data_IF_745398337580
#
_entry.id   IF_745398337580
#
_cell.length_a   1.000
_cell.length_b   1.000
_cell.length_c   1.000
_cell.angle_alpha   90.00
_cell.angle_beta   90.00
_cell.angle_gamma   90.00
#
_symmetry.space_group_name_H-M   'P 1'
#
loop_
_entity.id
_entity.type
_entity.pdbx_description
1 polymer ?
#
# COMPACT_ATOMS: atom_id res chain seq x y z
N UNK A 1 0.96 8.01 3.49
CA UNK A 1 1.97 7.48 3.60
C UNK A 1 3.01 7.65 2.37
N UNK A 2 4.33 8.58 2.54
CA UNK A 2 4.23 9.60 0.96
C UNK A 2 6.02 8.17 1.67
N UNK A 3 6.25 7.42 0.42
CA UNK A 3 7.35 6.24 -0.39
C UNK A 3 6.45 5.16 -0.19
N UNK A 4 5.04 4.79 0.13
CA UNK A 4 4.55 3.18 0.67
C UNK A 4 4.90 2.55 -1.07
N UNK A 5 4.90 3.00 -2.34
CA UNK A 5 4.78 2.55 -2.99
C UNK A 5 6.51 2.05 -3.54
N UNK A 6 7.47 2.80 -2.99
CA UNK A 6 8.63 2.94 -3.12
C UNK A 6 9.47 1.44 -2.17
N UNK A 7 8.92 1.41 -0.96
CA UNK A 7 9.46 0.79 0.42
C UNK A 7 8.51 -0.57 -0.65
N UNK A 8 7.43 -0.92 -1.04
CA UNK A 8 6.91 -2.41 -1.62
C UNK A 8 8.16 -2.51 -3.08
N UNK A 9 8.51 -1.37 -3.97
CA UNK A 9 9.36 -1.66 -4.75
C UNK A 9 10.53 -1.93 -4.23
N UNK A 10 11.35 -1.54 -2.70
CA UNK A 10 12.69 -1.99 -2.87
C UNK A 10 12.73 -3.54 -2.24
N UNK A 11 11.40 -3.88 -1.49
CA UNK A 11 11.72 -4.98 -0.96
C UNK A 11 11.07 -5.68 -1.79
N UNK A 12 10.51 -5.90 -3.19
CA UNK A 12 10.52 -6.57 -4.28
C UNK A 12 11.47 -6.96 -4.49
N UNK A 13 12.00 -5.78 -5.08
CA UNK A 13 13.91 -6.35 -5.92
C UNK A 13 14.19 -6.91 -4.59
N UNK A 14 15.01 -6.81 -3.45
CA UNK A 14 15.30 -7.96 -2.63
C UNK A 14 14.93 -9.38 -2.85
N UNK A 15 14.00 -9.22 -3.10
CA UNK A 15 13.36 -10.91 -3.51
C UNK A 15 13.22 -11.18 -4.83
N UNK A 16 13.96 -10.31 -5.92
CA UNK A 16 13.90 -10.82 -7.38
C UNK A 16 12.71 -10.87 -7.93
N UNK A 17 11.64 -10.04 -7.60
CA UNK A 17 10.47 -9.64 -8.15
C UNK A 17 10.24 -8.46 -9.04
N UNK A 18 9.34 -8.24 -9.74
CA UNK A 18 8.80 -7.12 -9.54
C UNK A 18 7.71 -6.55 -8.93
N UNK A 19 7.13 -5.52 -9.01
CA UNK A 19 6.19 -5.07 -8.24
C UNK A 19 4.55 -5.52 -8.10
N UNK A 20 4.44 -6.02 -9.29
CA UNK A 20 3.24 -7.01 -9.43
C UNK A 20 3.46 -7.94 -9.43
N UNK A 21 4.72 -8.53 -9.76
CA UNK A 21 4.86 -10.08 -9.18
C UNK A 21 4.93 -10.35 -7.31
N UNK A 22 5.52 -9.28 -6.30
CA UNK A 22 5.34 -9.42 -5.28
C UNK A 22 4.13 -9.43 -4.73
N UNK A 23 2.80 -9.12 -5.53
CA UNK A 23 1.21 -9.56 -5.03
C UNK A 23 1.48 -11.13 -5.38
N UNK A 24 1.50 -11.75 -6.67
CA UNK A 24 1.40 -12.58 -7.00
C UNK A 24 1.77 -13.90 -5.84
N UNK A 25 3.49 -13.35 -6.05
CA UNK A 25 3.96 -14.31 -5.02
C UNK A 25 3.08 -14.32 -3.36
N UNK A 26 3.37 -13.37 -2.65
CA UNK A 26 2.48 -12.78 -1.68
C UNK A 26 0.99 -13.50 -0.96
N UNK A 27 0.52 -13.36 -2.34
CA UNK A 27 -0.72 -14.48 -2.14
C UNK A 27 -1.18 -16.06 -1.69
N UNK A 28 0.64 -16.30 -2.03
CA UNK A 28 0.78 -17.59 -1.94
C UNK A 28 1.07 -18.68 -0.31
N UNK A 29 1.53 -16.85 0.31
CA UNK A 29 2.47 -17.27 1.70
C UNK A 29 1.66 -16.86 2.74
N UNK A 30 1.98 -17.14 3.91
CA UNK A 30 1.86 -17.02 5.23
C UNK A 30 2.38 -15.78 6.13
N UNK A 31 2.08 -14.77 5.87
CA UNK A 31 2.98 -13.66 6.53
C UNK A 31 3.54 -13.64 7.45
N UNK A 32 5.29 -13.62 7.39
CA UNK A 32 5.74 -13.54 8.28
C UNK A 32 5.77 -12.08 8.90
N UNK A 33 6.40 -12.11 10.10
CA UNK A 33 6.40 -10.53 11.19
C UNK A 33 7.81 -9.81 10.61
N UNK A 34 6.84 -8.99 9.95
CA UNK A 34 8.42 -7.71 9.62
C UNK A 34 8.12 -6.62 10.60
N UNK A 35 8.50 -6.18 11.74
CA UNK A 35 8.09 -5.23 12.67
C UNK A 35 8.41 -3.87 12.05
N UNK A 36 9.37 -3.80 11.23
CA UNK A 36 9.98 -2.70 11.32
C UNK A 36 9.49 -1.29 10.51
N UNK A 37 9.00 -0.20 11.34
CA UNK A 37 8.62 1.13 10.74
C UNK A 37 9.75 1.49 9.87
N UNK A 38 10.67 1.63 9.83
CA UNK A 38 11.57 2.22 9.39
C UNK A 38 12.48 0.78 7.53
N UNK A 39 12.09 2.01 6.35
CA UNK A 39 12.45 1.03 5.43
C UNK A 39 14.04 0.43 5.30
N UNK A 40 14.97 0.79 6.58
CA UNK A 40 16.06 0.43 6.04
C UNK A 40 15.76 -0.95 6.88
N UNK A 41 15.30 -1.22 8.12
CA UNK A 41 15.37 -1.70 8.73
C UNK A 41 14.58 -2.91 8.52
N UNK A 42 13.60 -2.72 8.23
CA UNK A 42 12.19 -3.81 7.44
C UNK A 42 13.30 -4.42 6.10
N UNK A 43 14.46 -3.51 5.59
CA UNK A 43 14.76 -4.06 4.45
C UNK A 43 15.64 -5.15 5.03
N UNK A 44 17.20 -4.70 6.48
CA UNK A 44 17.91 -5.60 6.86
C UNK A 44 17.10 -7.29 7.35
N UNK A 45 15.70 -7.27 7.88
CA UNK A 45 14.94 -8.14 8.09
C UNK A 45 14.64 -8.90 7.30
N UNK A 46 14.02 -8.44 6.39
CA UNK A 46 13.63 -9.06 4.70
C UNK A 46 14.87 -10.36 4.65
N UNK A 47 16.47 -9.64 4.54
CA UNK A 47 17.40 -9.78 3.93
C UNK A 47 18.01 -10.98 5.52
N UNK A 48 17.67 -10.87 6.49
CA UNK A 48 17.79 -12.08 7.29
C UNK A 48 16.88 -12.91 7.18
N UNK A 49 15.53 -12.92 6.70
CA UNK A 49 15.06 -14.24 6.61
C UNK A 49 15.22 -15.12 4.68
N UNK A 50 15.70 -14.19 4.28
CA UNK A 50 15.85 -14.85 2.98
C UNK A 50 17.54 -15.70 3.24
N UNK A 51 18.27 -15.05 4.09
CA UNK A 51 19.26 -15.82 4.76
C UNK A 51 19.11 -17.14 5.58
N UNK A 52 17.93 -16.70 6.75
CA UNK A 52 17.20 -18.01 7.48
C UNK A 52 16.69 -19.29 6.30
N UNK A 53 16.76 -19.20 5.23
CA UNK A 53 15.84 -20.04 4.08
C UNK A 53 14.40 -20.07 4.35
N UNK A 54 13.54 -18.84 4.89
CA UNK A 54 12.25 -18.65 5.06
C UNK A 54 11.72 -18.88 3.25
N UNK A 55 10.51 -19.21 3.32
CA UNK A 55 9.72 -18.97 2.00
C UNK A 55 9.53 -18.00 1.32
N UNK A 56 10.03 -17.61 0.19
CA UNK A 56 9.93 -16.12 -0.29
C UNK A 56 8.61 -15.79 -0.41
N UNK A 57 6.86 -16.99 -0.55
CA UNK A 57 6.06 -16.06 -0.51
C UNK A 57 5.82 -15.83 0.71
N UNK A 58 6.42 -16.41 2.17
CA UNK A 58 6.05 -15.76 3.56
C UNK A 58 6.40 -14.70 3.50
N UNK A 59 7.86 -14.37 3.28
CA UNK A 59 8.72 -12.79 3.18
C UNK A 59 7.87 -12.17 2.54
N UNK A 60 7.26 -12.42 1.33
CA UNK A 60 6.34 -11.41 0.59
C UNK A 60 5.26 -10.92 1.21
N UNK A 61 4.44 -11.81 1.59
CA UNK A 61 2.99 -11.79 2.32
C UNK A 61 3.19 -11.11 3.42
N UNK A 62 4.36 -11.46 4.28
CA UNK A 62 4.91 -10.34 5.31
C UNK A 62 5.33 -8.97 5.14
N UNK A 63 5.77 -8.70 3.98
CA UNK A 63 5.87 -7.15 3.60
C UNK A 63 4.71 -6.70 3.13
N UNK A 64 3.78 -7.21 2.54
CA UNK A 64 2.32 -6.83 2.32
C UNK A 64 1.60 -6.77 3.44
N UNK A 65 1.75 -6.89 4.39
CA UNK A 65 0.69 -7.56 5.98
C UNK A 65 1.39 -6.09 6.32
N UNK A 66 2.79 -5.61 6.52
CA UNK A 66 3.38 -4.93 7.20
C UNK A 66 2.89 -3.56 6.57
N UNK A 67 3.04 -3.38 5.69
CA UNK A 67 2.59 -2.05 4.84
C UNK A 67 0.66 -1.78 5.19
N UNK A 68 0.38 -2.71 4.85
CA UNK A 68 -1.54 -2.82 5.32
C UNK A 68 -1.58 -2.19 6.32
N UNK A 69 -0.67 -3.20 7.87
CA UNK A 69 -0.73 -2.73 8.95
C UNK A 69 -0.13 -1.38 9.44
N UNK A 70 0.74 -0.79 8.68
CA UNK A 70 0.94 1.02 9.21
C UNK A 70 0.19 1.53 8.53
N UNK A 71 -0.63 1.22 7.66
CA UNK A 71 -1.86 2.11 7.01
C UNK A 71 -3.13 2.01 7.95
N UNK A 72 -3.59 0.40 8.32
CA UNK A 72 -4.72 0.28 9.04
C UNK A 72 -4.43 1.42 10.37
N UNK A 73 -3.46 1.18 10.99
CA UNK A 73 -3.07 1.80 12.15
C UNK A 73 -3.40 3.31 12.17
N UNK A 74 -2.78 3.95 11.12
CA UNK A 74 -3.03 5.42 10.56
C UNK A 74 -4.40 6.01 10.60
N UNK A 75 -5.15 4.83 9.49
CA UNK A 75 -6.51 5.29 9.81
C UNK A 75 -7.48 4.76 11.45
N UNK A 76 -6.87 3.77 12.37
CA UNK A 76 -7.44 3.90 13.08
C UNK A 76 -7.26 4.91 14.19
N UNK A 77 -6.31 5.83 13.99
CA UNK A 77 -5.97 7.02 14.74
C UNK A 77 -6.90 7.85 14.79
N UNK A 78 -7.35 8.24 13.39
CA UNK A 78 -8.30 9.49 12.94
C UNK A 78 -9.63 8.54 12.91
N UNK A 79 -9.79 7.60 13.48
CA UNK A 79 -11.47 7.08 13.33
C UNK A 79 -11.43 6.85 11.54
N UNK A 80 -12.36 5.62 11.65
CA UNK A 80 -12.60 4.78 10.55
C UNK A 80 -14.50 5.00 10.80
N UNK A 81 -14.76 5.57 9.61
CA UNK A 81 -15.96 5.77 9.14
C UNK A 81 -16.65 4.54 8.72
N UNK A 82 -17.75 4.11 8.47
CA UNK A 82 -18.95 3.04 8.07
C UNK A 82 -17.86 2.75 6.49
N UNK A 83 -17.84 3.66 5.54
CA UNK A 83 -17.38 4.03 4.15
C UNK A 83 -16.02 3.93 4.24
N UNK A 84 -14.81 3.23 3.56
CA UNK A 84 -13.94 3.42 2.99
C UNK A 84 -13.36 3.11 2.03
N UNK A 85 -12.87 4.14 1.48
CA UNK A 85 -12.23 4.08 -0.36
C UNK A 85 -10.88 4.43 -0.29
N UNK A 86 -10.37 3.47 -1.05
CA UNK A 86 -8.76 3.50 -1.46
C UNK A 86 -8.39 4.44 -2.58
N UNK A 87 -7.40 5.35 -2.33
CA UNK A 87 -7.05 6.31 -3.95
C UNK A 87 -5.68 5.49 -4.23
N UNK A 88 -4.87 6.14 -4.84
CA UNK A 88 -3.54 6.12 -5.46
C UNK A 88 -3.09 4.53 -6.03
N UNK A 89 -1.80 4.68 -5.84
CA UNK A 89 -1.23 3.43 -6.89
C UNK A 89 -1.78 2.29 -6.31
N UNK A 90 -2.09 1.92 -5.03
CA UNK A 90 -2.20 0.84 -4.40
C UNK A 90 -3.91 0.36 -4.50
N UNK A 91 -4.44 1.26 -4.93
CA UNK A 91 -6.00 0.94 -5.08
C UNK A 91 -6.25 0.01 -6.35
N UNK A 92 -4.86 -0.31 -7.20
CA UNK A 92 -5.38 -1.07 -8.69
C UNK A 92 -4.62 -2.19 -7.83
N UNK A 93 -4.33 -3.26 -6.58
CA UNK A 93 -3.55 -4.28 -6.01
C UNK A 93 -4.69 -5.08 -5.11
N UNK A 94 -5.49 -6.14 -5.65
CA UNK A 94 -6.80 -6.76 -4.93
C UNK A 94 -6.43 -6.88 -3.68
N UNK A 95 -5.35 -7.95 -3.61
CA UNK A 95 -4.84 -8.32 -2.34
C UNK A 95 -4.53 -7.78 -1.35
N UNK A 96 -3.65 -6.32 -1.41
CA UNK A 96 -3.48 -5.56 -0.43
C UNK A 96 -4.90 -4.75 -0.02
N UNK A 97 -5.68 -4.44 -0.82
CA UNK A 97 -6.91 -4.13 -0.60
C UNK A 97 -7.92 -5.32 0.00
N UNK A 98 -7.72 -7.21 -0.04
CA UNK A 98 -8.48 -7.63 0.62
C UNK A 98 -7.51 -8.15 2.39
N UNK A 99 -6.18 -7.77 2.25
CA UNK A 99 -5.39 -7.83 3.19
C UNK A 99 -5.55 -6.45 4.27
N UNK A 100 -5.72 -4.94 3.81
CA UNK A 100 -5.79 -3.77 4.59
C UNK A 100 -7.75 -4.09 4.74
N UNK A 101 -8.35 -4.25 4.21
CA UNK A 101 -9.88 -4.82 4.45
C UNK A 101 -9.95 -5.37 5.54
N UNK A 102 -9.48 -6.81 5.82
CA UNK A 102 -9.14 -7.54 7.29
C UNK A 102 -8.71 -6.70 8.64
N UNK A 103 -7.39 -6.22 8.08
CA UNK A 103 -6.90 -5.18 9.10
C UNK A 103 -7.89 -3.99 9.87
N UNK A 104 -8.71 -3.55 9.06
CA UNK A 104 -10.04 -2.58 9.37
C UNK A 104 -11.12 -2.61 9.83
N UNK A 105 -10.99 -4.35 9.35
CA UNK A 105 -12.47 -4.53 9.40
C UNK A 105 -13.65 -3.60 8.59
N UNK A 106 -13.48 -3.63 8.03
CA UNK A 106 -14.31 -2.72 6.60
C UNK A 106 -13.94 -3.07 5.02
N UNK A 107 -15.62 -2.93 4.45
CA UNK A 107 -15.33 -3.28 2.88
C UNK A 107 -14.43 -1.90 2.06
N UNK A 108 -13.43 -2.60 1.89
CA UNK A 108 -12.86 -1.07 1.01
C UNK A 108 -13.37 -1.12 -0.38
N UNK A 109 -14.01 0.10 -0.63
CA UNK A 109 -14.34 0.55 -1.86
C UNK A 109 -12.70 1.29 -2.99
N UNK A 110 -12.86 1.09 -4.48
CA UNK A 110 -12.17 1.52 -5.34
C UNK A 110 -12.65 2.04 -6.36
N UNK A 111 -11.97 2.43 -7.47
CA UNK A 111 -12.79 2.75 -8.40
C UNK A 111 -11.73 2.99 -9.97
N UNK A 112 -11.57 2.00 -10.73
CA UNK A 112 -10.65 2.01 -12.04
C UNK A 112 -9.85 3.64 -12.20
N UNK A 113 -10.42 4.83 -11.69
CA UNK A 113 -9.01 6.09 -11.81
C UNK A 113 -8.93 6.06 -10.55
N UNK A 114 -9.54 5.64 -9.47
CA UNK A 114 -8.65 5.89 -8.45
C UNK A 114 -7.14 6.28 -8.36
N UNK A 115 -6.23 5.39 -8.82
CA UNK A 115 -4.69 5.85 -9.47
C UNK A 115 -4.51 7.41 -9.65
N UNK A 116 -5.56 7.76 -10.07
CA UNK A 116 -5.26 9.10 -10.85
C UNK A 116 -6.14 10.01 -9.81
N UNK A 117 -6.88 9.91 -8.44
CA UNK A 117 -7.69 10.86 -7.67
C UNK A 117 -6.91 12.03 -7.76
N UNK A 118 -5.37 12.10 -7.22
CA UNK A 118 -4.69 12.89 -6.90
C UNK A 118 -4.75 13.92 -8.02
N UNK A 119 -4.35 13.59 -9.67
CA UNK A 119 -4.45 14.64 -10.32
C UNK A 119 -5.52 15.20 -10.72
N UNK A 120 -6.77 14.60 -10.66
CA UNK A 120 -7.95 14.70 -11.29
C UNK A 120 -8.72 15.86 -9.80
N UNK A 121 -8.21 15.56 -8.94
CA UNK A 121 -8.63 16.51 -8.04
C UNK A 121 -8.15 17.90 -8.09
N UNK A 122 -6.48 17.86 -8.66
CA UNK A 122 -5.64 18.83 -8.56
C UNK A 122 -5.86 19.75 -9.88
N UNK A 123 -6.01 19.27 -11.25
CA UNK A 123 -7.17 19.47 -12.32
C UNK A 123 -8.53 20.50 -12.08
N UNK A 124 -9.32 19.44 -11.22
CA UNK A 124 -10.46 20.04 -11.01
C UNK A 124 -10.22 22.06 -10.12
N UNK A 125 -9.63 21.02 -9.02
CA UNK A 125 -9.20 22.64 -8.54
C UNK A 125 -8.58 23.93 -9.22
N UNK A 126 -7.45 23.57 -10.56
CA UNK A 126 -7.21 24.68 -10.86
C UNK A 126 -8.23 24.96 -11.92
N UNK A 127 -9.14 24.21 -12.15
CA UNK A 127 -10.19 25.07 -13.19
C UNK A 127 -11.00 25.65 -12.49
N UNK A 128 -11.53 25.25 -11.31
CA UNK A 128 -12.05 26.83 -10.16
C UNK A 128 -11.61 27.69 -9.76
N UNK A 129 -10.47 27.99 -9.83
CA UNK A 129 -9.45 28.99 -9.48
C UNK A 129 -9.65 29.86 -10.67
N UNK A 130 -9.33 28.98 -11.69
CA UNK A 130 -8.81 30.16 -12.96
C UNK A 130 -10.38 30.74 -13.29
N UNK A 131 -11.80 29.75 -13.04
CA UNK A 131 -12.94 30.50 -13.02
C UNK A 131 -13.02 32.00 -12.05
N UNK A 132 -12.73 31.91 -11.05
CA UNK A 132 -12.46 33.20 -10.19
C UNK A 132 -11.86 33.96 -10.52
N UNK A 133 -10.81 33.62 -11.47
CA UNK A 133 -10.06 34.95 -11.83
C UNK A 133 -10.46 35.72 -12.89
N UNK A 134 -11.09 34.77 -13.56
CA UNK A 134 -11.72 35.75 -15.35
C UNK A 134 -13.49 35.92 -15.07
N UNK A 135 -13.88 35.56 -13.73
CA UNK A 135 -15.30 36.75 -13.59
C UNK A 135 -14.64 38.22 -13.00
N UNK A 136 -15.49 38.91 -13.36
CA UNK A 136 -15.26 40.57 -13.08
C UNK A 136 -15.68 40.19 -11.71
#
# INVERSE_FOLDING_TARGET
AAGTGKFIEIMANRLGATFDELYDIAKKGNPLSISSMCTVFAESEVISHIGAGEKREDIASGVISSVAERVANLCKRHGVGNEVFLTGGLSGMPYFIEVLSKKLNRDIKTHPLSRYAGAIGAALTGLTKQKIILEP
#
